data_IF_790812373231
#
_entry.id   IF_790812373231
#
_cell.length_a   1.000
_cell.length_b   1.000
_cell.length_c   1.000
_cell.angle_alpha   90.00
_cell.angle_beta   90.00
_cell.angle_gamma   90.00
#
_symmetry.space_group_name_H-M   'P 1'
#
loop_
_entity.id
_entity.type
_entity.pdbx_description
1 polymer ?
#
# COMPACT_ATOMS: atom_id res chain seq x y z
N UNK A 1 -10.74 14.28 5.49
CA UNK A 1 -11.31 13.85 4.29
C UNK A 1 -11.29 12.32 4.38
N UNK A 2 -12.74 12.09 3.98
CA UNK A 2 -12.83 10.31 4.08
C UNK A 2 -11.52 9.78 3.27
N UNK A 3 -11.93 8.55 3.28
CA UNK A 3 -10.61 7.15 2.56
C UNK A 3 -11.23 7.56 0.97
N UNK A 4 -12.56 7.57 0.84
CA UNK A 4 -12.78 7.40 -0.20
C UNK A 4 -12.34 8.62 -1.14
N UNK A 5 -12.63 9.49 -0.53
CA UNK A 5 -12.08 11.36 -1.33
C UNK A 5 -10.99 11.23 -1.34
N UNK A 6 -9.81 10.81 -0.33
CA UNK A 6 -8.36 10.45 -0.82
C UNK A 6 -8.09 9.90 -2.29
N UNK A 7 -8.97 8.59 -1.78
CA UNK A 7 -8.69 7.46 -3.18
C UNK A 7 -8.60 8.39 -4.63
N UNK A 8 -10.19 9.24 -5.00
CA UNK A 8 -10.27 9.90 -5.78
C UNK A 8 -9.09 11.22 -6.35
N UNK A 9 -8.72 11.79 -5.12
CA UNK A 9 -7.78 13.03 -5.38
C UNK A 9 -6.53 12.38 -5.79
N UNK A 10 -5.97 10.90 -5.40
CA UNK A 10 -4.97 10.23 -5.68
C UNK A 10 -5.31 9.54 -7.30
N UNK A 11 -6.35 8.67 -7.39
CA UNK A 11 -6.57 8.56 -9.05
C UNK A 11 -6.64 10.04 -10.04
N UNK A 12 -6.79 10.85 -9.39
CA UNK A 12 -7.35 12.16 -10.23
C UNK A 12 -5.46 12.65 -10.41
N UNK A 13 -4.66 12.67 -9.64
CA UNK A 13 -3.24 12.64 -10.17
C UNK A 13 -2.68 12.12 -10.88
N UNK A 14 -2.88 10.63 -10.61
CA UNK A 14 -2.61 9.42 -11.74
C UNK A 14 -2.85 9.61 -12.88
N UNK A 15 -3.99 9.81 -13.03
CA UNK A 15 -5.06 10.10 -14.76
C UNK A 15 -3.86 11.47 -15.27
N UNK A 16 -3.81 12.45 -14.27
CA UNK A 16 -2.57 13.78 -15.26
C UNK A 16 -1.39 13.46 -15.14
N UNK A 17 -0.96 12.90 -14.74
CA UNK A 17 0.56 11.99 -14.81
C UNK A 17 0.43 11.30 -15.88
N UNK A 18 -0.14 10.18 -16.66
CA UNK A 18 -0.29 9.64 -17.69
C UNK A 18 -0.59 10.77 -18.86
N UNK A 19 -1.31 11.40 -18.47
CA UNK A 19 -1.58 12.73 -19.69
C UNK A 19 -0.43 13.59 -19.84
N UNK A 20 0.36 14.03 -18.92
CA UNK A 20 1.32 14.82 -18.94
C UNK A 20 2.44 13.65 -19.21
N UNK A 21 3.13 12.71 -19.29
CA UNK A 21 3.93 12.02 -19.42
C UNK A 21 3.88 11.02 -20.76
N UNK A 22 2.46 10.92 -21.48
CA UNK A 22 1.75 10.88 -22.47
C UNK A 22 2.40 8.97 -22.29
N UNK A 23 1.70 8.41 -21.13
CA UNK A 23 1.95 7.20 -20.78
C UNK A 23 0.77 6.56 -20.14
N UNK A 24 0.16 5.07 -20.27
CA UNK A 24 -0.68 4.59 -19.35
C UNK A 24 -0.32 3.79 -18.38
N UNK A 25 -1.04 3.83 -17.17
CA UNK A 25 -0.74 2.81 -16.28
C UNK A 25 -1.29 1.57 -16.54
N UNK A 26 -0.48 0.55 -16.13
CA UNK A 26 -1.18 -0.86 -16.32
C UNK A 26 -0.93 -1.60 -15.00
N UNK A 27 -1.88 -2.78 -14.87
CA UNK A 27 -1.44 -3.93 -13.71
C UNK A 27 0.32 -4.06 -13.51
N UNK A 28 0.60 -3.81 -14.37
CA UNK A 28 1.77 -4.47 -14.50
C UNK A 28 3.24 -3.55 -13.82
N UNK A 29 2.99 -2.56 -15.14
CA UNK A 29 3.91 -1.17 -14.67
C UNK A 29 3.78 -0.85 -13.11
N UNK A 30 2.43 -0.47 -12.45
CA UNK A 30 2.06 0.17 -11.45
C UNK A 30 2.23 -0.70 -10.61
N UNK A 31 2.18 -2.46 -10.07
CA UNK A 31 2.60 -3.57 -9.77
C UNK A 31 4.45 -3.05 -9.63
N UNK A 32 5.24 -3.14 -10.64
CA UNK A 32 6.54 -2.81 -10.55
C UNK A 32 7.12 -1.66 -10.02
N UNK A 33 6.53 -0.97 -9.96
CA UNK A 33 6.92 0.81 -9.74
C UNK A 33 6.55 0.19 -7.66
N UNK A 34 5.09 0.13 -7.47
CA UNK A 34 4.83 0.06 -6.35
C UNK A 34 5.86 -1.60 -5.71
N UNK A 35 6.29 -1.64 -5.85
CA UNK A 35 7.75 -3.07 -5.76
C UNK A 35 9.04 -2.59 -5.65
N UNK A 36 9.13 -1.58 -6.48
CA UNK A 36 10.44 -0.61 -6.26
C UNK A 36 10.36 0.35 -5.44
N UNK A 37 9.53 0.81 -4.81
CA UNK A 37 9.24 1.70 -3.92
C UNK A 37 9.22 0.91 -2.16
N UNK A 38 8.81 -0.04 -2.38
CA UNK A 38 9.16 -0.95 -1.27
C UNK A 38 10.55 -0.80 -1.10
N UNK A 39 11.09 -1.50 -2.41
CA UNK A 39 12.56 -1.97 -2.08
C UNK A 39 13.00 -0.35 -1.92
N UNK A 40 12.88 0.84 -2.13
CA UNK A 40 13.72 1.76 -1.48
C UNK A 40 13.52 1.62 -0.24
N UNK A 41 12.32 1.86 0.76
CA UNK A 41 11.58 2.07 2.05
C UNK A 41 12.39 1.12 2.49
N UNK A 42 12.03 -0.39 2.44
CA UNK A 42 13.17 -1.45 2.82
C UNK A 42 15.29 -0.79 2.48
N UNK A 43 15.25 -0.34 1.52
CA UNK A 43 16.54 0.37 2.14
C UNK A 43 17.05 1.25 2.67
N UNK A 44 16.15 1.99 3.10
CA UNK A 44 16.21 3.17 4.00
C UNK A 44 15.73 2.44 5.54
N UNK A 45 15.25 1.70 5.75
CA UNK A 45 15.48 0.69 6.89
C UNK A 45 16.68 0.03 7.29
N UNK A 46 17.10 -0.78 6.29
CA UNK A 46 18.56 -1.21 6.30
C UNK A 46 19.46 0.25 6.22
N UNK A 47 19.85 1.40 5.85
CA UNK A 47 20.39 2.19 6.24
C UNK A 47 20.54 2.57 7.21
N UNK A 48 19.65 2.77 8.05
CA UNK A 48 19.04 3.48 9.36
C UNK A 48 19.66 2.42 9.87
N UNK A 49 19.17 0.80 10.46
CA UNK A 49 19.75 0.06 11.59
C UNK A 49 21.10 -0.66 11.04
N UNK A 50 21.56 -0.71 10.02
CA UNK A 50 22.58 -1.28 9.52
C UNK A 50 23.97 -0.48 9.70
N UNK A 51 23.64 0.86 9.28
CA UNK A 51 24.82 1.65 8.91
C UNK A 51 25.13 1.30 7.64
N UNK A 52 24.75 0.44 6.62
CA UNK A 52 25.50 -0.27 5.43
C UNK A 52 25.90 1.55 4.70
N UNK A 53 24.98 2.61 4.39
CA UNK A 53 24.85 3.62 4.11
C UNK A 53 24.30 4.95 5.08
N UNK A 54 24.33 6.17 4.63
CA UNK A 54 23.30 7.06 5.30
C UNK A 54 22.23 6.74 4.77
N UNK A 55 21.24 7.23 6.02
CA UNK A 55 19.77 7.54 6.08
C UNK A 55 19.80 8.53 5.65
N UNK A 56 18.54 8.11 4.51
CA UNK A 56 17.81 9.29 4.00
C UNK A 56 16.24 9.91 4.28
N UNK A 57 15.95 10.49 5.45
CA UNK A 57 14.73 10.90 6.17
C UNK A 57 13.85 10.81 4.72
N UNK A 58 14.00 12.03 3.41
CA UNK A 58 13.24 12.17 3.01
C UNK A 58 12.98 11.25 1.51
N UNK A 59 13.89 10.34 1.40
CA UNK A 59 13.54 8.98 0.69
C UNK A 59 12.75 7.76 1.45
N UNK A 60 12.48 8.26 2.58
CA UNK A 60 12.22 7.15 3.42
C UNK A 60 10.67 7.82 3.39
N UNK A 61 10.64 8.75 3.65
CA UNK A 61 9.05 9.55 3.41
C UNK A 61 8.34 9.51 1.85
N UNK A 62 9.26 9.69 1.32
CA UNK A 62 8.66 9.69 0.13
C UNK A 62 8.58 8.34 -0.73
N UNK A 63 8.81 7.18 -0.54
CA UNK A 63 8.83 5.99 -0.41
C UNK A 63 7.66 5.59 -0.10
N UNK A 64 7.28 6.07 1.20
CA UNK A 64 5.61 5.69 1.90
C UNK A 64 4.72 5.91 0.92
N UNK A 65 4.84 7.54 0.53
CA UNK A 65 3.70 8.23 0.13
C UNK A 65 3.71 7.65 -1.48
N UNK A 66 4.92 7.39 -2.28
CA UNK A 66 4.85 6.81 -3.92
C UNK A 66 4.21 5.19 -3.55
N UNK A 67 4.56 4.19 -2.43
CA UNK A 67 3.82 3.53 -2.08
C UNK A 67 2.34 3.53 -2.26
N UNK A 68 2.37 4.13 -1.64
CA UNK A 68 0.10 4.79 -1.39
C UNK A 68 -0.31 4.82 -2.59
N UNK A 69 0.32 5.78 -3.00
CA UNK A 69 0.23 6.21 -4.60
C UNK A 69 -0.04 5.15 -5.77
N UNK A 70 0.70 4.02 -5.61
CA UNK A 70 1.23 3.20 -6.76
C UNK A 70 -0.14 1.59 -6.34
N UNK A 71 -0.49 1.75 -4.69
CA UNK A 71 -1.37 0.91 -4.19
C UNK A 71 -2.63 1.43 -4.59
N UNK A 72 -3.29 2.61 -4.79
CA UNK A 72 -4.57 3.53 -4.71
C UNK A 72 -4.34 3.46 -6.45
N UNK A 73 -3.44 3.66 -7.38
CA UNK A 73 -3.24 3.55 -8.64
C UNK A 73 -4.42 2.00 -9.27
N UNK A 74 -3.60 0.89 -8.66
CA UNK A 74 -3.41 -0.43 -8.96
C UNK A 74 -5.03 -1.17 -8.27
N UNK A 75 -5.47 -0.39 -6.94
CA UNK A 75 -7.09 -0.51 -6.65
C UNK A 75 -7.76 0.11 -7.64
N UNK A 76 -7.76 1.26 -8.55
CA UNK A 76 -8.26 2.14 -9.70
C UNK A 76 -8.22 1.17 -10.36
N UNK A 77 -7.38 0.51 -11.31
CA UNK A 77 -6.77 -0.31 -12.27
C UNK A 77 -8.01 -2.11 -12.25
N UNK A 78 -8.17 -1.81 -11.04
CA UNK A 78 -9.15 -3.01 -10.55
C UNK A 78 -10.79 -3.05 -10.46
N UNK A 79 -11.01 -1.47 -10.28
CA UNK A 79 -12.36 -0.91 -9.97
C UNK A 79 -12.58 -1.14 -8.36
N UNK A 80 -11.59 -1.55 -7.06
CA UNK A 80 -12.01 -1.55 -5.89
C UNK A 80 -11.89 -0.31 -5.10
N UNK A 81 -12.76 -0.49 -4.20
CA UNK A 81 -12.66 0.61 -3.46
C UNK A 81 -12.12 0.23 -2.28
N UNK A 82 -11.12 1.11 -1.85
CA UNK A 82 -10.33 0.62 -0.66
C UNK A 82 -10.80 0.77 0.25
N UNK A 83 -11.37 1.53 1.08
CA UNK A 83 -12.17 2.35 2.63
C UNK A 83 -12.77 0.76 2.92
N UNK A 84 -13.88 0.49 1.95
CA UNK A 84 -14.85 -1.11 2.17
C UNK A 84 -13.83 -1.92 1.85
N UNK A 85 -12.32 -2.26 1.33
CA UNK A 85 -11.85 -3.41 1.61
C UNK A 85 -11.03 -3.24 2.80
N UNK A 86 -10.79 -2.59 3.38
CA UNK A 86 -9.91 -1.89 4.38
C UNK A 86 -10.58 -2.10 5.45
N UNK A 87 -11.89 -1.77 5.72
CA UNK A 87 -13.39 -2.10 6.43
C UNK A 87 -13.35 -3.70 7.06
N UNK A 88 -13.68 -4.16 5.79
CA UNK A 88 -13.79 -5.83 5.60
C UNK A 88 -12.87 -6.45 6.27
N UNK A 89 -11.54 -6.03 5.80
CA UNK A 89 -10.20 -6.74 6.05
C UNK A 89 -9.97 -6.41 7.63
N UNK A 90 -10.44 -5.77 8.19
CA UNK A 90 -10.31 -4.91 10.01
C UNK A 90 -11.13 -5.74 10.44
N UNK A 91 -12.39 -5.66 10.52
CA UNK A 91 -13.84 -6.36 10.69
C UNK A 91 -13.28 -7.63 10.77
N UNK A 92 -13.04 -8.56 9.80
CA UNK A 92 -12.51 -10.09 9.81
C UNK A 92 -11.81 -10.46 10.71
N UNK A 93 -10.14 -9.49 10.87
CA UNK A 93 -9.40 -10.03 11.62
C UNK A 93 -9.76 -9.18 13.00
N UNK A 94 -10.85 -8.67 13.61
CA UNK A 94 -11.06 -7.89 15.09
C UNK A 94 -12.03 -9.29 15.07
N UNK A 95 -12.62 -10.13 14.47
CA UNK A 95 -13.29 -11.22 15.13
C UNK A 95 -12.45 -12.31 15.10
N UNK A 96 -11.04 -12.33 14.77
CA UNK A 96 -9.97 -13.09 14.73
C UNK A 96 -9.14 -12.94 16.69
N UNK A 97 -9.31 -11.84 16.91
CA UNK A 97 -8.46 -11.43 17.84
C UNK A 97 -9.41 -11.57 19.40
N UNK A 98 -10.74 -11.63 18.87
CA UNK A 98 -11.71 -11.71 19.79
C UNK A 98 -12.30 -13.41 20.23
N UNK A 99 -11.64 -14.31 19.80
CA UNK A 99 -11.76 -15.95 20.06
C UNK A 99 -10.64 -15.89 21.29
N UNK A 100 -11.17 -16.32 22.49
CA UNK A 100 -10.37 -16.90 23.17
C UNK A 100 -8.73 -17.66 22.64
N UNK A 101 -7.83 -17.42 22.62
CA UNK A 101 -7.09 -18.80 22.60
C UNK A 101 -7.40 -19.96 22.86
N UNK A 102 -8.09 -20.37 23.63
CA UNK A 102 -8.36 -21.93 23.95
C UNK A 102 -9.43 -22.29 22.21
N UNK A 103 -9.86 -21.35 22.22
CA UNK A 103 -10.73 -21.68 20.75
C UNK A 103 -10.03 -21.90 19.39
N UNK A 104 -9.03 -21.10 19.30
CA UNK A 104 -8.11 -20.44 18.20
C UNK A 104 -7.36 -21.99 17.90
N UNK A 105 -7.29 -23.03 18.89
CA UNK A 105 -6.05 -24.23 18.15
C UNK A 105 -6.73 -24.99 18.06
N UNK A 106 -7.67 -25.11 18.18
CA UNK A 106 -9.29 -26.44 18.04
C UNK A 106 -9.42 -26.41 16.80
N UNK A 107 -9.77 -24.91 15.94
CA UNK A 107 -9.90 -24.67 14.73
C UNK A 107 -8.74 -25.14 13.82
N UNK A 108 -7.50 -25.07 14.12
CA UNK A 108 -6.31 -25.23 13.28
C UNK A 108 -5.62 -26.64 13.34
N UNK A 109 -6.31 -27.88 13.86
CA UNK A 109 -6.28 -28.70 14.28
C UNK A 109 -7.24 -30.40 13.26
N UNK A 110 -7.62 -29.45 12.49
CA UNK A 110 -8.96 -30.28 11.31
C UNK A 110 -8.88 -29.77 9.97
#
# INVERSE_FOLDING_TARGET
>A
MEVNEFQEKIVTFCKEWEKYRNIKHTDQNTFNHLVEEVGELASQFVNRDKGRKEFNANKFDNAIADIFIHLVCLADLRNLNIEKLLNETIEKDSKRLSIPETQARNKMSK
#
